data_IF_431897543573
#
_entry.id   IF_431897543573
#
_cell.length_a   1.000
_cell.length_b   1.000
_cell.length_c   1.000
_cell.angle_alpha   90.00
_cell.angle_beta   90.00
_cell.angle_gamma   90.00
#
_symmetry.space_group_name_H-M   'P 1'
#
loop_
_entity.id
_entity.type
_entity.pdbx_description
1 polymer ?
#
# COMPACT_ATOMS: atom_id res chain seq x y z
N UNK A 1 -2.44 -24.04 -89.69
CA UNK A 1 -1.10 -24.81 -89.88
C UNK A 1 -0.33 -24.80 -88.46
N UNK A 2 0.68 -25.38 -88.20
CA UNK A 2 1.54 -25.09 -87.00
C UNK A 2 2.74 -24.64 -87.30
N UNK A 3 3.47 -23.97 -86.66
CA UNK A 3 5.21 -23.46 -86.09
C UNK A 3 4.96 -22.72 -84.90
N UNK A 4 5.67 -22.95 -83.99
CA UNK A 4 6.73 -24.05 -84.05
C UNK A 4 7.04 -23.97 -82.13
N UNK A 5 7.42 -25.51 -81.78
CA UNK A 5 7.63 -25.72 -80.26
C UNK A 5 9.05 -25.31 -79.97
N UNK A 6 8.71 -24.69 -78.31
CA UNK A 6 10.18 -24.33 -77.92
C UNK A 6 9.33 -24.85 -76.67
N UNK A 7 10.68 -25.33 -75.77
CA UNK A 7 10.43 -25.90 -74.58
C UNK A 7 10.50 -24.69 -73.68
N UNK A 8 9.77 -24.91 -72.58
CA UNK A 8 9.78 -24.19 -71.36
C UNK A 8 11.55 -24.17 -70.80
N UNK A 9 11.93 -23.06 -70.50
CA UNK A 9 13.67 -22.83 -70.01
C UNK A 9 12.88 -23.22 -68.61
N UNK A 10 14.12 -24.53 -67.81
CA UNK A 10 13.60 -24.83 -66.39
C UNK A 10 13.73 -23.26 -65.75
N UNK A 11 12.84 -23.11 -64.56
CA UNK A 11 13.03 -22.17 -63.69
C UNK A 11 13.85 -22.74 -62.56
N UNK A 12 14.93 -21.64 -62.12
CA UNK A 12 16.01 -21.61 -61.47
C UNK A 12 15.29 -21.94 -59.80
N UNK A 13 16.11 -22.43 -58.61
CA UNK A 13 15.80 -22.34 -57.48
C UNK A 13 15.74 -21.80 -56.88
N UNK A 14 16.23 -19.96 -57.12
CA UNK A 14 16.03 -18.60 -56.41
C UNK A 14 14.90 -18.33 -56.55
N UNK A 15 13.86 -18.78 -57.39
CA UNK A 15 12.28 -17.30 -57.82
C UNK A 15 11.64 -18.37 -57.08
N UNK A 16 11.81 -19.63 -56.38
CA UNK A 16 10.11 -19.72 -55.98
C UNK A 16 10.88 -19.23 -54.53
N UNK A 17 11.50 -19.64 -53.53
CA UNK A 17 11.59 -18.74 -52.68
C UNK A 17 11.30 -17.69 -52.68
N UNK A 18 11.34 -16.48 -53.11
CA UNK A 18 11.52 -15.26 -53.52
C UNK A 18 9.79 -14.76 -53.45
N UNK A 19 8.80 -15.86 -53.80
CA UNK A 19 7.59 -15.90 -53.11
C UNK A 19 6.91 -16.29 -51.43
N UNK A 20 7.62 -16.82 -50.85
CA UNK A 20 7.54 -16.77 -49.73
C UNK A 20 7.56 -15.93 -48.40
N UNK A 21 8.54 -14.94 -48.72
CA UNK A 21 8.99 -13.53 -47.93
C UNK A 21 8.20 -12.45 -48.04
N UNK A 22 7.07 -12.89 -48.47
CA UNK A 22 5.63 -11.47 -48.21
C UNK A 22 4.97 -12.38 -47.28
N UNK A 23 4.99 -13.08 -46.54
CA UNK A 23 3.69 -13.41 -45.70
C UNK A 23 3.95 -11.76 -44.79
N UNK A 24 2.83 -10.76 -44.47
CA UNK A 24 2.58 -9.87 -43.72
C UNK A 24 3.11 -10.70 -42.21
N UNK A 25 4.27 -10.32 -41.87
CA UNK A 25 5.17 -9.76 -39.92
C UNK A 25 3.69 -9.45 -39.65
N UNK A 26 2.92 -9.43 -39.23
CA UNK A 26 1.71 -8.75 -37.78
C UNK A 26 2.73 -9.07 -37.17
N UNK A 27 3.40 -8.08 -36.54
CA UNK A 27 4.10 -7.87 -35.26
C UNK A 27 2.83 -7.58 -34.25
N UNK A 28 2.38 -9.02 -33.78
CA UNK A 28 1.43 -8.93 -32.74
C UNK A 28 2.20 -8.61 -31.64
N UNK A 29 1.87 -7.53 -30.63
CA UNK A 29 2.51 -6.50 -29.77
C UNK A 29 3.31 -7.52 -28.65
N UNK A 30 4.48 -8.05 -28.80
CA UNK A 30 5.23 -8.92 -27.48
C UNK A 30 4.42 -8.68 -26.31
N UNK A 31 3.37 -9.86 -25.95
CA UNK A 31 2.90 -9.64 -24.52
C UNK A 31 3.62 -9.57 -23.36
N UNK A 32 3.49 -8.79 -23.07
CA UNK A 32 4.24 -7.58 -21.66
C UNK A 32 4.13 -9.10 -20.45
N UNK A 33 5.23 -9.77 -20.51
CA UNK A 33 4.61 -10.91 -19.43
C UNK A 33 4.45 -10.09 -18.32
N UNK A 34 3.26 -10.28 -17.64
CA UNK A 34 2.52 -9.90 -16.71
C UNK A 34 3.48 -10.27 -15.64
N UNK A 35 4.01 -9.36 -14.41
CA UNK A 35 4.70 -9.67 -13.61
C UNK A 35 3.83 -10.46 -12.24
N UNK A 36 4.35 -11.39 -11.80
CA UNK A 36 3.84 -12.00 -10.52
C UNK A 36 2.91 -10.90 -9.74
N UNK A 37 3.24 -9.86 -9.38
CA UNK A 37 2.59 -8.94 -9.15
C UNK A 37 1.19 -8.33 -9.55
N UNK A 38 1.44 -8.10 -10.57
CA UNK A 38 0.01 -7.39 -11.91
C UNK A 38 -0.91 -8.30 -12.14
N UNK A 39 -0.32 -10.06 -11.90
CA UNK A 39 -1.10 -11.08 -12.06
C UNK A 39 -1.51 -11.09 -10.63
N UNK A 40 -1.19 -10.94 -9.70
CA UNK A 40 -2.03 -11.47 -8.36
C UNK A 40 -3.03 -10.09 -8.12
N UNK A 41 -2.48 -8.85 -8.21
CA UNK A 41 -3.70 -7.78 -8.43
C UNK A 41 -4.57 -7.79 -8.67
N UNK A 42 -4.45 -7.79 -10.15
CA UNK A 42 -5.63 -8.44 -10.94
C UNK A 42 -6.87 -9.60 -11.01
N UNK A 43 -6.14 -10.48 -10.18
CA UNK A 43 -6.89 -12.13 -9.82
C UNK A 43 -6.91 -11.68 -8.09
N UNK A 44 -6.80 -11.18 -7.66
CA UNK A 44 -7.20 -10.89 -6.16
C UNK A 44 -8.68 -11.14 -5.37
N UNK A 45 -9.81 -10.56 -6.33
CA UNK A 45 -11.09 -10.79 -6.27
C UNK A 45 -11.49 -12.20 -6.19
N UNK A 46 -10.98 -12.65 -7.07
CA UNK A 46 -11.29 -14.34 -8.14
C UNK A 46 -10.60 -15.01 -7.25
N UNK A 47 -9.62 -15.16 -6.85
CA UNK A 47 -9.05 -16.05 -5.58
C UNK A 47 -9.78 -15.81 -4.51
N UNK A 48 -9.65 -14.74 -4.07
CA UNK A 48 -9.78 -14.94 -2.67
C UNK A 48 -11.59 -15.28 -2.28
N UNK A 49 -12.47 -15.01 -3.38
CA UNK A 49 -13.86 -15.52 -3.21
C UNK A 49 -14.14 -16.63 -3.66
N UNK A 50 -12.85 -17.33 -4.32
CA UNK A 50 -12.76 -18.70 -5.06
C UNK A 50 -12.59 -19.86 -3.68
N UNK A 51 -11.58 -19.48 -2.70
CA UNK A 51 -10.95 -19.81 -1.46
C UNK A 51 -12.65 -19.51 -0.32
N UNK A 52 -12.61 -18.87 -0.10
CA UNK A 52 -14.10 -18.67 0.52
C UNK A 52 -15.25 -19.27 0.62
N UNK A 53 -15.68 -18.87 -1.19
CA UNK A 53 -17.06 -20.34 -1.67
C UNK A 53 -16.58 -21.39 -1.44
N UNK A 54 -15.15 -22.14 -1.92
CA UNK A 54 -15.14 -23.43 -1.30
C UNK A 54 -14.96 -23.74 0.05
N UNK A 55 -14.32 -23.26 0.87
CA UNK A 55 -14.52 -23.57 2.35
C UNK A 55 -16.33 -23.31 2.69
N UNK A 56 -17.02 -22.51 2.16
CA UNK A 56 -18.65 -22.16 2.95
C UNK A 56 -19.00 -23.79 1.99
N UNK A 57 -18.72 -23.96 0.63
CA UNK A 57 -19.48 -25.28 0.19
C UNK A 57 -19.24 -26.43 1.08
N UNK A 58 -17.76 -26.62 1.42
CA UNK A 58 -17.25 -27.79 2.13
C UNK A 58 -18.24 -27.87 3.24
N UNK A 59 -18.00 -27.04 4.38
CA UNK A 59 -18.84 -26.69 5.24
C UNK A 59 -20.44 -27.00 5.17
N UNK A 60 -20.76 -26.74 4.01
CA UNK A 60 -22.50 -26.99 3.82
C UNK A 60 -22.50 -28.34 3.75
N UNK A 61 -21.98 -28.42 2.24
CA UNK A 61 -22.26 -29.85 1.61
C UNK A 61 -22.06 -31.16 2.28
N UNK A 62 -20.63 -31.06 3.16
CA UNK A 62 -19.72 -32.39 3.78
C UNK A 62 -19.92 -32.26 5.29
N UNK A 63 -21.26 -32.56 6.13
CA UNK A 63 -21.55 -32.06 7.77
C UNK A 63 -20.11 -32.99 8.61
N UNK A 64 -19.66 -33.90 7.65
CA UNK A 64 -19.00 -34.78 8.48
C UNK A 64 -17.54 -34.30 8.38
N UNK A 65 -17.72 -32.91 8.02
CA UNK A 65 -16.23 -32.15 7.81
C UNK A 65 -16.74 -30.55 8.97
N UNK A 66 -17.43 -30.69 9.13
CA UNK A 66 -18.06 -29.23 10.24
C UNK A 66 -17.04 -29.10 11.23
N UNK A 67 -16.40 -30.15 12.14
CA UNK A 67 -15.60 -29.96 12.88
C UNK A 67 -14.28 -28.96 12.48
N UNK A 68 -14.02 -29.04 11.58
CA UNK A 68 -12.76 -28.78 10.74
C UNK A 68 -12.57 -27.23 9.87
N UNK A 69 -14.46 -27.41 9.32
CA UNK A 69 -14.78 -26.53 8.82
C UNK A 69 -15.25 -25.10 10.04
N UNK A 70 -15.92 -24.91 10.74
CA UNK A 70 -16.25 -24.20 11.59
C UNK A 70 -15.47 -22.88 11.77
N UNK A 71 -14.53 -23.66 12.79
CA UNK A 71 -13.05 -22.30 13.04
C UNK A 71 -13.08 -21.45 12.01
N UNK A 72 -13.04 -21.52 10.96
CA UNK A 72 -12.81 -20.40 9.82
C UNK A 72 -14.36 -19.74 9.78
N UNK A 73 -15.52 -19.65 10.27
CA UNK A 73 -16.54 -18.69 11.00
C UNK A 73 -17.27 -18.49 11.51
N UNK A 74 -16.83 -19.04 12.71
CA UNK A 74 -17.38 -19.12 14.10
C UNK A 74 -16.00 -18.91 15.46
N UNK A 75 -16.45 -17.96 16.50
CA UNK A 75 -15.75 -18.37 17.34
C UNK A 75 -15.29 -19.55 18.32
N UNK A 76 -14.14 -20.31 17.77
CA UNK A 76 -13.75 -20.98 18.84
C UNK A 76 -13.85 -20.93 20.23
N UNK A 77 -13.38 -22.35 21.05
CA UNK A 77 -13.58 -22.18 22.12
C UNK A 77 -14.75 -21.23 23.03
N UNK A 78 -16.32 -21.33 22.81
CA UNK A 78 -17.18 -20.77 23.69
C UNK A 78 -17.20 -21.71 24.94
N UNK A 79 -17.46 -20.36 26.03
CA UNK A 79 -17.62 -21.34 27.06
C UNK A 79 -19.26 -21.49 28.04
N UNK A 80 -19.66 -22.56 27.70
CA UNK A 80 -21.45 -22.35 28.06
C UNK A 80 -21.90 -22.18 29.58
N UNK A 81 -20.70 -22.30 30.69
CA UNK A 81 -21.00 -22.16 31.89
C UNK A 81 -20.86 -20.60 31.99
N UNK A 82 -20.48 -19.53 31.26
CA UNK A 82 -20.09 -18.28 31.92
C UNK A 82 -20.71 -17.20 30.72
N UNK A 83 -20.79 -17.62 29.45
CA UNK A 83 -21.26 -17.19 28.14
C UNK A 83 -19.63 -16.62 27.64
N UNK A 84 -18.25 -16.50 28.13
CA UNK A 84 -17.46 -16.07 27.55
C UNK A 84 -16.82 -17.18 26.21
N UNK A 85 -15.79 -16.87 25.67
CA UNK A 85 -15.21 -17.46 25.23
C UNK A 85 -13.60 -17.61 26.13
N UNK A 86 -12.54 -18.40 25.73
CA UNK A 86 -11.07 -18.53 25.96
C UNK A 86 -10.59 -18.51 24.51
N UNK A 87 -9.15 -18.24 24.84
CA UNK A 87 -8.24 -18.61 23.62
C UNK A 87 -7.51 -19.51 23.25
N UNK A 88 -7.14 -20.03 21.93
CA UNK A 88 -6.38 -21.06 21.95
C UNK A 88 -6.42 -21.54 19.85
N UNK A 89 -5.74 -22.73 19.90
CA UNK A 89 -5.16 -22.63 18.38
C UNK A 89 -6.26 -22.21 17.38
N UNK A 90 -7.38 -22.63 17.32
CA UNK A 90 -8.35 -23.09 16.45
C UNK A 90 -8.88 -21.51 16.08
N UNK A 91 -8.07 -20.55 16.97
CA UNK A 91 -9.09 -18.66 16.31
C UNK A 91 -8.36 -18.59 15.32
N UNK A 92 -6.82 -19.33 14.49
CA UNK A 92 -5.60 -18.96 13.75
C UNK A 92 -6.40 -19.36 12.53
N UNK A 93 -7.49 -20.28 12.36
CA UNK A 93 -8.81 -20.58 11.26
C UNK A 93 -9.29 -19.14 10.92
N UNK A 94 -9.96 -18.74 12.03
CA UNK A 94 -10.66 -17.73 12.00
C UNK A 94 -10.01 -16.37 11.63
N UNK A 95 -8.74 -16.26 12.19
CA UNK A 95 -8.06 -15.04 11.48
C UNK A 95 -7.55 -15.05 9.73
N UNK A 96 -7.45 -16.66 9.34
CA UNK A 96 -7.08 -16.83 8.24
C UNK A 96 -8.32 -16.57 6.69
N UNK A 97 -9.26 -17.01 7.42
CA UNK A 97 -10.64 -16.91 6.18
C UNK A 97 -11.10 -15.12 6.73
N UNK A 98 -10.80 -14.90 7.82
CA UNK A 98 -10.94 -13.28 8.07
C UNK A 98 -9.68 -12.37 7.03
N UNK A 99 -8.70 -12.99 7.17
CA UNK A 99 -7.79 -12.27 6.31
C UNK A 99 -8.22 -11.93 4.81
N UNK A 100 -8.40 -13.19 4.27
CA UNK A 100 -9.02 -13.32 2.89
C UNK A 100 -10.01 -13.12 2.45
N UNK A 101 -11.14 -12.77 3.63
CA UNK A 101 -12.61 -12.42 3.17
C UNK A 101 -12.20 -10.69 3.52
N UNK A 102 -10.91 -9.95 3.98
CA UNK A 102 -10.80 -8.30 3.96
C UNK A 102 -9.74 -8.21 2.60
N UNK A 103 -9.36 -8.98 1.99
CA UNK A 103 -8.62 -8.83 0.71
C UNK A 103 -9.82 -8.93 -0.48
N UNK A 104 -10.53 -9.51 -0.53
CA UNK A 104 -12.20 -9.64 -1.23
C UNK A 104 -12.91 -8.46 -0.65
N UNK A 105 -13.22 -8.14 0.10
CA UNK A 105 -14.16 -6.65 0.26
C UNK A 105 -12.97 -5.76 0.16
N UNK A 106 -11.82 -5.71 0.45
CA UNK A 106 -11.04 -4.18 0.11
C UNK A 106 -11.26 -4.14 -1.44
N UNK A 107 -11.04 -5.15 -2.10
CA UNK A 107 -10.76 -5.19 -3.92
C UNK A 107 -12.28 -4.85 -3.97
N UNK A 108 -12.93 -5.20 -3.61
CA UNK A 108 -14.72 -4.82 -4.39
C UNK A 108 -15.12 -3.56 -4.18
N UNK A 109 -14.70 -2.99 -2.92
CA UNK A 109 -14.82 -1.33 -2.23
C UNK A 109 -14.42 -0.86 -2.86
N UNK A 110 -12.70 -1.21 -3.47
CA UNK A 110 -12.39 0.23 -4.04
C UNK A 110 -12.59 -0.27 -5.48
N UNK A 111 -13.02 -1.08 -6.00
CA UNK A 111 -13.05 -1.22 -7.70
C UNK A 111 -14.33 -1.39 -8.04
N UNK A 112 -15.72 -1.45 -7.58
CA UNK A 112 -16.75 -1.45 -7.58
C UNK A 112 -17.46 -0.30 -7.30
N UNK A 113 -17.24 0.37 -5.88
CA UNK A 113 -17.72 1.41 -5.48
C UNK A 113 -16.74 3.03 -5.27
N UNK A 114 -15.35 2.96 -4.78
CA UNK A 114 -15.12 3.87 -4.30
C UNK A 114 -14.40 4.26 -5.62
N UNK A 115 -13.78 3.39 -6.62
CA UNK A 115 -13.18 4.09 -7.76
C UNK A 115 -14.04 4.35 -8.65
N UNK A 116 -15.38 3.86 -8.68
CA UNK A 116 -16.07 4.62 -9.75
C UNK A 116 -16.94 6.07 -9.30
N UNK A 117 -17.28 6.36 -8.20
CA UNK A 117 -17.37 7.23 -7.20
C UNK A 117 -17.25 8.00 -7.57
N UNK A 118 -15.12 7.84 -7.14
CA UNK A 118 -14.22 9.69 -7.29
C UNK A 118 -13.95 9.67 -8.91
N UNK A 119 -14.34 8.49 -10.22
CA UNK A 119 -14.97 8.92 -11.35
C UNK A 119 -15.88 9.76 -11.37
N UNK A 120 -16.90 9.58 -10.88
CA UNK A 120 -18.21 10.43 -10.99
C UNK A 120 -18.21 11.77 -10.72
N UNK A 121 -17.17 11.91 -9.67
CA UNK A 121 -16.38 13.73 -9.39
C UNK A 121 -15.80 13.94 -9.91
N UNK A 122 -15.10 13.29 -11.42
CA UNK A 122 -14.53 13.99 -11.93
C UNK A 122 -12.77 13.85 -12.23
N UNK A 123 -12.42 12.80 -11.10
CA UNK A 123 -10.84 12.45 -11.34
C UNK A 123 -10.28 11.51 -12.13
N UNK A 124 -9.24 11.90 -12.56
CA UNK A 124 -8.12 11.43 -13.42
C UNK A 124 -7.97 9.89 -12.73
N UNK A 125 -8.43 8.64 -14.11
CA UNK A 125 -7.85 7.30 -13.12
C UNK A 125 -7.08 7.11 -11.99
N UNK A 126 -6.06 7.35 -12.10
CA UNK A 126 -4.71 7.79 -11.04
C UNK A 126 -5.51 8.66 -10.00
N UNK A 127 -5.82 9.48 -10.04
CA UNK A 127 -6.57 10.11 -8.47
C UNK A 127 -7.83 9.12 -8.24
N UNK A 128 -8.12 8.67 -8.76
CA UNK A 128 -9.17 8.19 -8.41
C UNK A 128 -9.17 6.88 -7.75
N UNK A 129 -8.15 5.95 -8.02
CA UNK A 129 -7.30 4.98 -7.71
C UNK A 129 -7.13 5.30 -5.68
N UNK A 130 -6.31 5.94 -5.84
CA UNK A 130 -5.53 7.11 -5.11
C UNK A 130 -6.85 7.50 -3.76
N UNK A 131 -7.60 8.04 -4.52
CA UNK A 131 -8.89 8.50 -3.18
C UNK A 131 -9.69 7.14 -3.03
N UNK A 132 -10.02 6.00 -3.48
CA UNK A 132 -10.31 5.10 -3.30
C UNK A 132 -9.80 3.94 -2.38
N UNK A 133 -8.05 4.02 -2.56
CA UNK A 133 -7.11 3.75 -1.50
C UNK A 133 -7.43 4.09 -0.36
N UNK A 134 -7.60 5.67 -0.08
CA UNK A 134 -7.88 6.33 1.52
C UNK A 134 -9.53 5.99 1.38
N UNK A 135 -10.42 6.47 0.89
CA UNK A 135 -11.50 5.82 1.31
C UNK A 135 -11.72 4.44 2.25
N UNK A 136 -11.22 3.10 1.72
CA UNK A 136 -11.48 1.91 2.49
C UNK A 136 -10.40 2.15 3.38
N UNK A 137 -9.69 2.69 3.46
CA UNK A 137 -8.81 2.61 5.20
C UNK A 137 -9.79 4.08 5.70
N UNK A 138 -10.49 4.97 5.48
CA UNK A 138 -11.61 5.84 5.67
C UNK A 138 -13.01 4.70 6.20
N UNK A 139 -13.08 3.72 5.43
CA UNK A 139 -14.23 3.07 6.01
C UNK A 139 -13.99 1.83 7.26
N UNK A 140 -12.53 1.57 6.68
CA UNK A 140 -12.37 0.48 7.77
C UNK A 140 -11.61 1.20 9.27
N UNK A 141 -10.58 2.51 9.00
CA UNK A 141 -10.53 2.78 10.64
C UNK A 141 -12.36 3.58 11.16
N UNK A 142 -12.72 3.32 10.41
CA UNK A 142 -14.15 4.86 10.65
C UNK A 142 -15.04 3.51 11.55
N UNK A 143 -15.25 2.08 11.17
CA UNK A 143 -15.45 1.17 11.88
C UNK A 143 -15.22 0.73 13.08
N UNK A 144 -14.08 0.34 13.00
CA UNK A 144 -13.10 -0.41 14.11
C UNK A 144 -12.60 0.20 15.10
N UNK A 145 -12.62 1.53 14.62
CA UNK A 145 -12.41 2.98 16.23
C UNK A 145 -13.08 3.10 16.68
N UNK A 146 -14.74 3.12 15.97
CA UNK A 146 -16.02 3.46 16.99
C UNK A 146 -16.22 2.23 17.42
N UNK A 147 -16.15 0.74 17.02
CA UNK A 147 -16.23 -0.25 18.02
C UNK A 147 -15.66 -0.52 18.59
N UNK A 148 -14.17 -0.49 18.74
CA UNK A 148 -13.11 -0.29 19.95
C UNK A 148 -13.25 1.11 21.01
N UNK A 149 -13.69 1.91 20.39
CA UNK A 149 -13.65 2.85 21.46
C UNK A 149 -15.11 2.70 22.17
N UNK A 150 -16.36 2.19 21.94
CA UNK A 150 -17.39 1.51 22.48
C UNK A 150 -17.31 0.70 23.13
N UNK A 151 -16.61 -0.39 23.11
CA UNK A 151 -15.99 -1.63 24.00
C UNK A 151 -15.03 -0.77 25.11
N UNK A 152 -14.24 0.41 25.08
CA UNK A 152 -13.41 0.37 26.04
C UNK A 152 -14.80 1.90 26.77
N UNK A 153 -14.89 2.29 26.69
CA UNK A 153 -16.01 3.39 26.82
C UNK A 153 -17.15 2.73 27.94
N UNK A 154 -17.29 1.15 27.42
CA UNK A 154 -18.36 0.82 28.42
C UNK A 154 -17.29 -0.37 29.10
N UNK A 155 -16.39 0.07 29.22
CA UNK A 155 -15.60 -1.14 30.31
C UNK A 155 -15.26 -0.50 31.92
N UNK A 156 -14.59 -1.29 32.82
CA UNK A 156 -14.44 -0.98 33.96
C UNK A 156 -12.71 -0.03 34.12
N UNK A 157 -12.02 -0.12 32.91
CA UNK A 157 -10.61 0.54 32.78
C UNK A 157 -10.88 1.62 31.71
N UNK A 158 -11.88 2.42 31.63
CA UNK A 158 -12.44 3.56 30.70
C UNK A 158 -11.23 4.77 31.70
N UNK A 159 -10.44 5.50 31.15
CA UNK A 159 -10.21 6.57 31.65
C UNK A 159 -9.02 6.20 33.04
N UNK A 160 -8.86 4.90 33.78
CA UNK A 160 -7.68 4.26 34.22
C UNK A 160 -6.50 3.35 34.02
N UNK A 161 -5.73 3.94 33.75
CA UNK A 161 -4.59 3.24 32.84
C UNK A 161 -4.23 2.03 34.35
N UNK A 162 -4.44 1.87 35.62
CA UNK A 162 -3.89 0.94 36.20
C UNK A 162 -5.18 0.19 36.52
N UNK A 163 -6.30 0.09 36.20
CA UNK A 163 -7.42 -0.44 35.80
C UNK A 163 -6.97 -1.69 34.59
N UNK A 164 -6.56 -1.21 33.47
CA UNK A 164 -5.99 -2.27 32.25
C UNK A 164 -5.53 -3.41 32.65
N UNK A 165 -4.68 -3.31 33.71
CA UNK A 165 -3.75 -4.26 34.33
C UNK A 165 -4.56 -5.37 35.34
N UNK A 166 -5.72 -4.96 35.55
CA UNK A 166 -6.72 -5.61 36.41
C UNK A 166 -6.92 -6.93 35.80
N UNK A 167 -7.42 -7.62 36.64
CA UNK A 167 -7.69 -9.22 36.14
C UNK A 167 -6.78 -10.24 34.80
N UNK A 168 -6.00 -9.37 34.68
CA UNK A 168 -4.55 -10.03 34.01
C UNK A 168 -3.78 -11.04 34.95
N UNK A 169 -4.12 -12.18 34.81
CA UNK A 169 -4.30 -12.99 32.92
C UNK A 169 -5.87 -12.90 33.07
N UNK A 170 -6.35 -12.48 31.99
CA UNK A 170 -7.57 -13.04 31.76
C UNK A 170 -7.92 -14.14 31.13
N UNK A 171 -8.36 -15.47 31.82
CA UNK A 171 -8.80 -16.18 31.37
C UNK A 171 -9.53 -16.43 30.11
N UNK A 172 -10.48 -15.63 30.99
CA UNK A 172 -12.00 -15.39 29.77
C UNK A 172 -11.99 -13.95 28.82
N UNK A 173 -12.65 -14.32 28.21
CA UNK A 173 -12.98 -12.48 26.96
C UNK A 173 -14.15 -12.81 26.15
N UNK A 174 -15.01 -11.52 26.56
CA UNK A 174 -16.49 -11.61 26.23
C UNK A 174 -16.35 -12.22 24.47
N UNK A 175 -17.57 -12.50 23.93
CA UNK A 175 -17.17 -12.76 22.63
C UNK A 175 -16.97 -11.79 21.50
N UNK A 176 -17.63 -10.35 21.95
CA UNK A 176 -17.31 -9.12 21.09
C UNK A 176 -16.16 -8.76 21.02
N UNK A 177 -15.52 -8.28 22.47
CA UNK A 177 -13.54 -8.47 22.26
C UNK A 177 -12.86 -9.39 21.70
N UNK A 178 -13.12 -10.97 21.91
CA UNK A 178 -12.96 -11.45 21.13
C UNK A 178 -12.91 -11.45 19.35
N UNK A 179 -14.05 -11.48 19.15
CA UNK A 179 -14.39 -11.08 17.50
C UNK A 179 -13.56 -9.68 17.51
N UNK A 180 -13.70 -8.33 18.09
CA UNK A 180 -12.81 -7.81 17.68
C UNK A 180 -11.22 -7.39 17.37
N UNK A 181 -10.79 -8.11 18.40
CA UNK A 181 -9.04 -8.60 18.78
C UNK A 181 -8.69 -8.99 17.22
N UNK A 182 -9.49 -11.15 17.33
CA UNK A 182 -9.34 -11.67 15.97
C UNK A 182 -9.38 -10.95 14.79
N UNK A 183 -10.59 -9.91 14.57
CA UNK A 183 -10.71 -9.31 13.10
C UNK A 183 -9.59 -8.38 12.62
N UNK A 184 -9.45 -7.07 14.00
CA UNK A 184 -7.90 -6.22 13.99
C UNK A 184 -6.97 -7.09 13.57
N UNK A 185 -6.71 -8.36 14.16
CA UNK A 185 -5.32 -9.14 13.91
C UNK A 185 -5.22 -9.45 12.43
N UNK A 186 -6.22 -9.57 11.69
CA UNK A 186 -6.30 -10.54 10.68
C UNK A 186 -6.63 -9.34 9.69
N UNK A 187 -7.15 -7.95 9.78
CA UNK A 187 -6.83 -6.79 8.65
C UNK A 187 -5.42 -6.77 9.30
N UNK A 188 -4.47 -6.31 10.16
CA UNK A 188 -3.18 -6.17 10.30
C UNK A 188 -2.67 -7.40 9.23
N UNK A 189 -3.02 -8.67 9.30
CA UNK A 189 -2.42 -10.22 8.18
C UNK A 189 -2.40 -9.80 7.10
N UNK A 190 -3.44 -9.42 6.79
CA UNK A 190 -3.88 -8.85 5.40
C UNK A 190 -3.28 -8.01 4.85
N UNK A 191 -2.91 -6.44 5.49
CA UNK A 191 -2.27 -5.76 5.33
C UNK A 191 -0.56 -5.77 5.03
N UNK A 192 0.17 -7.02 5.60
CA UNK A 192 1.35 -7.53 5.58
C UNK A 192 1.14 -8.12 4.07
N UNK A 193 0.04 -9.25 3.68
CA UNK A 193 -0.07 -9.39 1.90
C UNK A 193 0.05 -8.77 1.02
N UNK A 194 -0.99 -7.70 1.30
CA UNK A 194 -0.83 -6.43 0.11
C UNK A 194 0.41 -5.66 -0.02
N UNK A 195 1.10 -5.10 1.48
CA UNK A 195 2.37 -4.21 0.83
C UNK A 195 3.18 -5.06 0.17
N UNK A 196 3.34 -6.31 -0.24
CA UNK A 196 4.40 -7.04 -0.86
C UNK A 196 3.69 -7.30 -2.17
N UNK A 197 2.43 -7.40 -2.54
CA UNK A 197 1.67 -7.77 -3.90
C UNK A 197 1.73 -5.97 -4.19
N UNK A 198 1.59 -4.86 -3.57
CA UNK A 198 1.21 -3.82 -4.13
C UNK A 198 2.96 -3.04 -4.67
N UNK A 199 3.07 -2.14 -5.24
CA UNK A 199 4.39 -1.04 -5.61
C UNK A 199 5.10 -0.71 -4.70
N UNK A 200 6.38 -0.88 -4.43
CA UNK A 200 7.10 -0.70 -3.31
C UNK A 200 7.31 0.73 -3.46
N UNK A 201 6.48 1.75 -2.78
CA UNK A 201 7.12 2.88 -2.64
C UNK A 201 7.61 3.30 -1.57
N UNK A 202 9.03 4.50 -1.35
CA UNK A 202 9.86 5.24 -0.86
C UNK A 202 10.25 4.55 0.31
N UNK A 203 9.08 3.55 1.17
CA UNK A 203 8.93 4.21 2.70
C UNK A 203 8.74 2.88 2.73
N UNK A 204 8.51 1.49 1.80
CA UNK A 204 7.77 0.21 1.95
C UNK A 204 8.39 -0.46 3.25
N UNK A 205 10.05 -0.50 3.48
CA UNK A 205 10.69 -1.04 4.41
C UNK A 205 10.73 -0.72 5.38
N UNK A 206 10.02 0.69 6.29
CA UNK A 206 9.66 1.31 7.45
C UNK A 206 7.99 0.44 7.63
N UNK A 207 7.61 0.72 6.68
CA UNK A 207 6.13 0.09 6.75
C UNK A 207 6.18 -1.02 6.54
N UNK A 208 7.13 -2.58 6.54
CA UNK A 208 7.02 -3.48 6.49
C UNK A 208 7.40 -3.76 7.82
N UNK A 209 8.33 -3.10 8.07
CA UNK A 209 8.97 -3.93 9.57
C UNK A 209 8.05 -3.37 10.88
N UNK A 210 7.11 -2.06 10.27
CA UNK A 210 6.34 -2.06 11.45
C UNK A 210 4.86 -3.12 11.32
N UNK A 211 4.89 -3.26 9.98
CA UNK A 211 3.64 -4.18 9.85
C UNK A 211 4.08 -5.65 10.37
N UNK A 212 5.43 -6.20 10.58
CA UNK A 212 5.79 -7.37 11.19
C UNK A 212 5.86 -7.18 13.13
N UNK A 213 6.29 -6.34 13.32
CA UNK A 213 6.38 -5.74 14.82
C UNK A 213 4.71 -6.03 15.25
N UNK A 214 3.91 -5.20 14.41
CA UNK A 214 3.01 -4.93 15.28
C UNK A 214 1.74 -6.13 14.88
N UNK A 215 2.07 -6.94 14.17
CA UNK A 215 1.61 -8.16 13.78
C UNK A 215 2.07 -9.47 14.73
N UNK A 216 3.51 -9.33 15.61
CA UNK A 216 4.03 -10.49 16.13
C UNK A 216 3.57 -9.44 17.84
N UNK A 217 3.71 -8.34 18.28
CA UNK A 217 3.30 -7.78 19.05
C UNK A 217 2.08 -7.72 19.56
N UNK A 218 0.93 -7.78 18.29
CA UNK A 218 -0.59 -8.03 19.03
C UNK A 218 -1.42 -9.52 19.47
N UNK A 219 -0.31 -10.69 18.04
CA UNK A 219 -0.55 -12.20 18.16
C UNK A 219 -0.02 -12.63 19.50
N UNK A 220 1.08 -12.02 19.84
CA UNK A 220 1.79 -12.09 21.06
C UNK A 220 0.69 -12.11 22.58
N UNK A 221 0.31 -10.27 22.17
CA UNK A 221 -0.51 -9.75 22.89
C UNK A 221 -1.75 -10.61 23.72
N UNK A 222 -2.51 -10.99 22.44
CA UNK A 222 -4.02 -11.66 22.56
C UNK A 222 -3.49 -13.08 23.24
N UNK A 223 -2.26 -14.03 23.12
CA UNK A 223 -1.97 -15.23 23.72
C UNK A 223 -1.42 -14.50 25.20
N UNK A 224 -1.04 -13.88 25.31
CA UNK A 224 -0.77 -13.66 26.82
C UNK A 224 -1.85 -13.25 27.72
N UNK A 225 -3.18 -12.81 27.36
CA UNK A 225 -4.42 -12.58 27.83
C UNK A 225 -3.65 -11.04 28.16
N UNK A 226 -3.71 -10.30 27.06
CA UNK A 226 -3.74 -8.83 27.08
C UNK A 226 -4.87 -7.69 26.52
N UNK A 227 -5.89 -8.97 26.83
CA UNK A 227 -7.25 -8.03 25.81
C UNK A 227 -7.65 -6.63 25.78
N UNK A 228 -7.78 -6.21 27.38
CA UNK A 228 -8.06 -4.66 27.77
C UNK A 228 -6.60 -3.92 27.21
N UNK A 229 -5.56 -4.23 27.36
CA UNK A 229 -4.59 -3.16 26.77
C UNK A 229 -4.36 -3.38 24.94
N UNK A 230 -4.63 -4.41 24.73
CA UNK A 230 -5.20 -4.03 23.10
C UNK A 230 -6.04 -3.20 22.50
N UNK A 231 -6.99 -3.38 23.15
CA UNK A 231 -8.66 -2.71 23.04
C UNK A 231 -8.22 -0.84 22.86
N UNK A 232 -7.33 -0.67 24.10
CA UNK A 232 -6.47 0.66 24.31
C UNK A 232 -5.10 0.86 23.46
N UNK A 233 -4.76 0.19 22.73
CA UNK A 233 -3.85 0.49 21.97
C UNK A 233 -4.30 0.69 20.76
N UNK A 234 -5.02 0.04 20.31
CA UNK A 234 -6.06 0.12 19.01
C UNK A 234 -6.68 1.03 19.07
N UNK A 235 -7.34 1.48 19.61
CA UNK A 235 -8.13 2.92 20.12
C UNK A 235 -7.11 4.44 20.13
N UNK A 236 -6.09 3.95 20.55
CA UNK A 236 -5.16 4.87 20.69
C UNK A 236 -4.13 5.59 19.08
N UNK A 237 -4.19 4.62 18.43
CA UNK A 237 -3.20 4.10 16.96
C UNK A 237 -4.13 4.27 15.69
N UNK A 238 -5.66 3.56 15.63
CA UNK A 238 -6.31 4.13 14.49
C UNK A 238 -6.78 4.73 14.76
N UNK A 239 -7.13 5.91 15.80
CA UNK A 239 -7.65 7.59 15.43
C UNK A 239 -6.91 8.33 14.70
N UNK A 240 -5.49 8.21 14.66
CA UNK A 240 -4.31 9.05 14.09
C UNK A 240 -4.41 8.04 12.03
N UNK A 241 -4.63 7.19 12.13
CA UNK A 241 -4.66 6.27 10.92
C UNK A 241 -5.85 6.11 10.05
N UNK A 242 -7.08 6.60 11.14
CA UNK A 242 -8.63 7.35 10.37
C UNK A 242 -8.58 9.17 9.92
N UNK A 243 -7.73 9.92 10.90
CA UNK A 243 -7.67 11.28 10.13
C UNK A 243 -7.02 11.45 9.12
N UNK A 244 -6.07 10.72 9.09
CA UNK A 244 -4.87 10.91 7.72
C UNK A 244 -5.08 10.46 6.65
N UNK A 245 -6.26 9.39 6.39
CA UNK A 245 -7.18 9.31 4.79
C UNK A 245 -7.99 10.51 4.92
N UNK A 246 -8.67 10.55 5.93
CA UNK A 246 -9.88 11.76 5.91
C UNK A 246 -9.40 12.82 5.11
N UNK A 247 -8.41 13.05 5.52
CA UNK A 247 -7.68 14.89 5.27
C UNK A 247 -7.56 14.43 4.01
N UNK A 248 -7.01 13.43 3.28
CA UNK A 248 -6.38 13.26 2.05
C UNK A 248 -7.45 13.14 1.13
N UNK A 249 -8.74 12.40 1.54
CA UNK A 249 -9.72 12.21 1.03
C UNK A 249 -10.33 13.89 0.38
N UNK A 250 -10.38 14.71 1.67
CA UNK A 250 -10.62 16.02 1.47
C UNK A 250 -9.78 16.80 0.14
N UNK A 251 -8.44 16.49 0.73
CA UNK A 251 -7.41 17.33 -0.21
C UNK A 251 -8.02 16.68 -1.85
N UNK A 252 -8.26 15.25 -2.27
CA UNK A 252 -8.35 14.87 -3.49
C UNK A 252 -9.84 15.80 -4.16
N UNK A 253 -10.82 15.81 -3.60
CA UNK A 253 -12.20 16.42 -3.33
C UNK A 253 -12.12 18.12 -3.81
N UNK A 254 -10.60 18.81 -3.10
CA UNK A 254 -10.43 20.05 -3.23
C UNK A 254 -10.90 20.69 -1.86
N UNK A 255 -11.59 20.20 -1.46
CA UNK A 255 -11.65 20.97 -0.06
C UNK A 255 -10.84 21.72 0.90
N UNK A 256 -9.71 22.58 0.57
CA UNK A 256 -8.59 23.07 1.00
C UNK A 256 -8.18 23.17 2.13
N UNK A 257 -10.05 24.52 2.71
CA UNK A 257 -9.92 24.85 3.66
C UNK A 257 -10.30 23.51 5.22
N UNK A 258 -11.29 22.60 4.64
CA UNK A 258 -11.73 21.68 5.97
C UNK A 258 -10.69 20.61 5.34
N UNK A 259 -9.71 20.22 4.27
CA UNK A 259 -8.58 19.41 4.83
C UNK A 259 -7.15 20.05 5.43
N UNK A 260 -6.90 21.37 5.31
CA UNK A 260 -6.17 21.75 6.82
C UNK A 260 -6.50 21.81 7.86
N UNK A 261 -7.87 22.37 8.25
CA UNK A 261 -8.59 22.05 9.44
C UNK A 261 -8.27 20.39 9.74
N UNK A 262 -8.26 19.37 9.12
CA UNK A 262 -8.44 18.17 9.52
C UNK A 262 -7.01 17.68 9.25
N UNK A 263 -6.30 18.37 8.71
CA UNK A 263 -4.70 17.97 9.11
C UNK A 263 -3.93 18.46 9.99
N UNK A 264 -4.57 19.72 10.48
CA UNK A 264 -4.31 20.21 12.06
C UNK A 264 -4.86 19.53 12.97
N UNK A 265 -6.08 19.23 13.03
CA UNK A 265 -6.36 18.20 13.85
C UNK A 265 -5.71 16.87 14.02
N UNK A 266 -5.52 16.30 13.30
CA UNK A 266 -4.16 14.51 13.18
C UNK A 266 -2.70 15.02 13.40
N UNK A 267 -2.83 16.04 12.92
CA UNK A 267 -1.06 16.88 14.45
C UNK A 267 -1.90 16.17 15.74
N UNK A 268 -2.41 17.55 16.03
CA UNK A 268 -2.86 17.78 17.59
C UNK A 268 -2.84 15.85 18.20
N UNK A 269 -3.83 15.26 17.27
CA UNK A 269 -4.51 14.23 18.00
C UNK A 269 -3.16 13.18 17.97
N UNK A 270 -2.35 12.94 16.81
CA UNK A 270 -0.70 12.16 17.18
C UNK A 270 -0.13 12.84 17.85
N UNK A 271 0.29 13.57 18.46
CA UNK A 271 1.12 14.08 19.69
C UNK A 271 0.43 13.55 20.63
N UNK A 272 -0.86 13.89 21.27
CA UNK A 272 -1.51 13.49 22.23
C UNK A 272 -1.53 11.88 22.59
N UNK A 273 -2.01 10.96 20.81
CA UNK A 273 -1.88 9.38 21.69
C UNK A 273 -0.55 9.02 21.17
N UNK A 274 0.08 9.30 20.17
CA UNK A 274 1.72 8.29 20.37
C UNK A 274 2.51 8.94 20.80
N UNK A 275 2.71 9.88 21.69
CA UNK A 275 3.55 10.96 22.11
C UNK A 275 3.38 11.50 23.65
N UNK A 276 1.83 11.20 24.23
CA UNK A 276 1.64 11.30 25.56
C UNK A 276 0.96 9.58 26.39
N UNK A 277 -0.08 9.49 25.74
CA UNK A 277 -0.92 8.25 25.76
C UNK A 277 0.29 7.34 25.76
N UNK A 278 0.62 6.50 24.68
CA UNK A 278 1.11 5.46 24.17
C UNK A 278 2.48 5.30 25.28
N UNK A 279 3.61 6.41 25.47
CA UNK A 279 4.46 6.03 26.48
C UNK A 279 3.87 6.01 27.79
N UNK A 280 2.73 7.20 28.37
CA UNK A 280 2.53 6.42 29.58
C UNK A 280 1.88 5.27 29.79
N UNK A 281 1.38 4.28 28.64
CA UNK A 281 0.98 2.62 28.57
C UNK A 281 2.52 2.17 28.89
N UNK A 282 3.34 2.24 28.08
CA UNK A 282 4.56 1.81 27.72
C UNK A 282 4.87 2.10 29.60
N UNK A 283 5.01 3.07 30.57
CA UNK A 283 5.80 3.03 31.53
C UNK A 283 4.96 2.44 32.64
N UNK A 284 3.69 1.94 32.49
CA UNK A 284 2.90 1.40 33.24
C UNK A 284 3.15 -0.52 33.16
N UNK A 285 3.34 -0.61 31.80
CA UNK A 285 4.01 -1.98 31.66
C UNK A 285 5.47 -2.10 31.85
N UNK A 286 6.15 -1.27 32.01
CA UNK A 286 7.43 -1.02 32.92
C UNK A 286 7.61 -1.06 34.22
N UNK A 287 6.24 -0.32 35.48
CA UNK A 287 6.03 0.14 36.30
C UNK A 287 5.05 -1.56 37.01
N UNK A 288 4.26 -1.42 36.40
CA UNK A 288 3.18 -2.31 37.39
C UNK A 288 2.90 -3.73 36.92
N UNK A 289 3.39 -4.06 35.78
CA UNK A 289 3.16 -5.87 35.34
C UNK A 289 3.90 -6.51 36.75
N UNK A 290 5.70 -6.18 36.86
CA UNK A 290 6.47 -7.10 37.82
C UNK A 290 5.64 -6.85 38.98
N UNK A 291 4.56 -6.30 39.46
CA UNK A 291 3.98 -6.67 40.99
C UNK A 291 2.48 -7.32 40.47
N UNK A 292 2.08 -7.43 39.50
CA UNK A 292 1.37 -8.71 38.72
C UNK A 292 1.74 -9.87 38.86
N UNK A 293 2.78 -9.76 38.07
CA UNK A 293 3.77 -11.14 37.51
C UNK A 293 3.52 -12.13 38.85
N UNK A 294 2.86 -12.05 39.70
CA UNK A 294 3.02 -13.65 40.84
C UNK A 294 2.26 -14.37 40.40
N UNK A 295 1.43 -13.98 38.78
CA UNK A 295 0.22 -15.47 39.29
C UNK A 295 0.90 -16.53 38.12
N UNK A 296 0.43 -17.65 37.60
CA UNK A 296 0.90 -18.68 37.11
C UNK A 296 0.68 -19.09 35.98
N UNK A 297 1.05 -17.80 34.98
CA UNK A 297 1.41 -17.39 33.67
C UNK A 297 2.61 -16.97 33.44
N UNK A 298 3.71 -17.66 32.49
CA UNK A 298 5.14 -17.47 32.72
C UNK A 298 5.35 -16.44 32.08
N UNK A 299 5.20 -15.27 32.24
CA UNK A 299 5.33 -13.64 31.78
C UNK A 299 7.07 -13.34 32.46
N UNK A 300 8.02 -14.43 32.12
CA UNK A 300 9.23 -13.91 32.31
C UNK A 300 10.11 -12.97 32.03
N UNK A 301 10.83 -12.27 32.88
CA UNK A 301 11.33 -11.40 32.94
C UNK A 301 12.16 -11.13 31.31
N UNK A 302 12.80 -11.86 30.74
CA UNK A 302 13.00 -11.85 29.32
C UNK A 302 11.52 -11.48 28.17
N UNK A 303 10.49 -11.94 28.64
CA UNK A 303 8.96 -11.67 27.78
C UNK A 303 8.74 -10.19 27.71
N UNK A 304 9.08 -9.88 29.39
CA UNK A 304 8.91 -8.52 29.22
C UNK A 304 9.57 -7.83 28.53
N UNK A 305 10.94 -8.14 28.46
CA UNK A 305 12.08 -7.03 27.88
C UNK A 305 11.92 -7.33 26.49
N UNK A 306 11.48 -8.19 26.11
CA UNK A 306 10.85 -8.78 24.55
C UNK A 306 9.71 -7.64 23.94
N UNK A 307 8.12 -7.71 25.25
CA UNK A 307 7.40 -6.58 24.72
C UNK A 307 8.08 -5.21 25.01
N UNK A 308 8.70 -5.17 25.41
CA UNK A 308 8.80 -3.59 26.08
C UNK A 308 9.78 -3.26 24.73
N UNK A 309 10.36 -3.69 23.94
CA UNK A 309 11.72 -3.47 23.24
C UNK A 309 10.92 -3.26 21.76
N UNK A 310 9.73 -4.37 21.36
CA UNK A 310 8.76 -4.23 20.47
C UNK A 310 8.22 -2.47 20.46
N UNK A 311 7.72 -2.33 22.03
CA UNK A 311 6.72 -1.22 21.51
C UNK A 311 8.00 -0.11 21.73
N UNK A 312 8.83 0.01 22.04
CA UNK A 312 9.85 0.84 21.81
C UNK A 312 10.10 1.48 20.12
N UNK A 313 9.96 0.07 19.80
CA UNK A 313 10.70 0.31 18.17
C UNK A 313 9.59 0.95 17.55
N UNK A 314 8.18 0.75 17.98
CA UNK A 314 7.25 1.30 17.37
C UNK A 314 6.97 3.07 17.77
N UNK A 315 7.59 3.35 18.97
CA UNK A 315 7.44 4.22 19.46
C UNK A 315 8.88 5.48 18.53
N UNK A 316 9.76 4.96 18.21
CA UNK A 316 11.16 4.98 17.07
C UNK A 316 10.52 5.31 16.01
N UNK A 317 9.81 4.37 15.49
CA UNK A 317 9.21 4.56 14.11
C UNK A 317 8.28 5.68 14.01
N UNK A 318 6.91 5.29 15.07
CA UNK A 318 6.33 6.43 15.09
C UNK A 318 6.71 8.28 15.72
N UNK A 319 7.90 8.24 16.00
CA UNK A 319 8.70 9.90 15.94
C UNK A 319 9.25 10.00 14.48
N UNK A 320 9.94 8.88 13.81
CA UNK A 320 10.29 9.44 12.46
C UNK A 320 9.27 9.81 11.64
N UNK A 321 8.29 9.16 11.69
CA UNK A 321 6.98 9.95 10.86
C UNK A 321 6.85 11.61 11.21
N UNK A 322 6.24 11.67 12.74
CA UNK A 322 6.08 12.46 13.66
C UNK A 322 7.75 13.58 12.93
N UNK A 323 8.54 13.49 12.42
CA UNK A 323 9.41 14.27 11.88
C UNK A 323 9.00 14.52 10.74
N UNK A 324 8.68 13.98 9.71
CA UNK A 324 8.08 13.94 8.51
C UNK A 324 7.15 14.91 8.17
N UNK A 325 5.68 14.58 9.42
CA UNK A 325 4.76 15.45 9.62
C UNK A 325 4.94 16.58 9.59
N UNK A 326 5.73 17.19 10.42
CA UNK A 326 6.51 18.47 10.79
C UNK A 326 6.99 19.13 9.98
N UNK A 327 7.62 18.40 8.97
CA UNK A 327 8.41 18.85 7.82
C UNK A 327 7.46 19.26 6.63
N UNK A 328 6.08 18.26 6.07
CA UNK A 328 4.88 18.63 5.51
C UNK A 328 4.37 20.28 6.23
N UNK A 329 4.08 20.15 7.44
CA UNK A 329 3.20 21.42 8.23
C UNK A 329 3.91 23.12 7.71
N UNK A 330 5.65 22.52 8.00
CA UNK A 330 6.59 23.44 8.05
C UNK A 330 6.76 24.13 6.64
N UNK A 331 6.26 23.35 5.23
CA UNK A 331 6.64 23.33 3.99
C UNK A 331 5.15 24.45 4.09
N UNK A 332 3.71 23.36 4.87
CA UNK A 332 2.36 24.30 3.78
C UNK A 332 2.70 26.16 4.79
N UNK A 333 3.42 26.26 5.98
CA UNK A 333 3.54 27.24 6.41
C UNK A 333 3.86 28.34 5.50
N UNK A 334 5.03 27.82 4.79
CA UNK A 334 5.83 28.76 4.48
C UNK A 334 5.58 28.77 2.56
N UNK A 335 5.46 27.66 2.23
CA UNK A 335 4.86 28.25 0.80
C UNK A 335 3.42 28.30 0.46
N UNK A 336 2.47 27.89 1.04
CA UNK A 336 0.86 28.22 1.05
C UNK A 336 0.50 26.96 0.72
N UNK A 337 1.46 26.06 0.35
CA UNK A 337 1.23 24.74 -0.87
C UNK A 337 1.50 23.60 0.46
N UNK A 338 0.38 22.55 -0.09
CA UNK A 338 1.05 21.04 1.03
C UNK A 338 1.59 20.11 0.18
N UNK A 339 2.65 20.57 -0.45
CA UNK A 339 3.81 19.58 -1.15
C UNK A 339 4.17 18.77 -0.27
N UNK A 340 3.64 16.90 -0.19
CA UNK A 340 3.62 15.79 -0.18
C UNK A 340 4.72 15.58 0.28
N UNK A 341 6.06 15.38 1.23
CA UNK A 341 7.77 15.02 1.02
C UNK A 341 7.70 13.25 0.66
N UNK A 342 6.23 12.63 0.67
CA UNK A 342 5.99 11.43 -0.16
C UNK A 342 5.61 11.26 -1.35
N UNK A 343 7.00 12.02 -2.28
CA UNK A 343 6.82 11.92 -3.79
C UNK A 343 5.90 11.25 -4.69
N UNK A 344 5.24 11.07 -4.89
CA UNK A 344 4.26 9.90 -5.33
C UNK A 344 4.70 10.54 -7.28
N UNK A 345 5.33 11.48 -7.41
CA UNK A 345 6.30 11.27 -8.72
C UNK A 345 6.51 10.56 -9.68
N UNK A 346 5.32 9.00 -10.02
CA UNK A 346 5.29 8.88 -11.14
C UNK A 346 4.69 9.58 -12.03
N UNK A 347 6.06 9.55 -13.47
CA UNK A 347 5.98 10.80 -14.55
C UNK A 347 5.23 11.19 -15.39
N UNK A 348 4.49 12.09 -15.81
CA UNK A 348 3.26 12.24 -16.31
C UNK A 348 4.01 11.91 -18.16
N UNK A 349 4.18 10.80 -18.67
CA UNK A 349 4.28 10.87 -19.84
C UNK A 349 2.92 11.65 -20.99
N UNK A 350 3.45 12.21 -21.04
CA UNK A 350 2.64 13.68 -22.14
C UNK A 350 2.51 13.20 -23.28
N UNK A 351 1.40 11.80 -23.50
CA UNK A 351 1.04 11.30 -24.96
C UNK A 351 1.03 12.94 -25.97
N UNK A 352 1.77 13.44 -26.55
CA UNK A 352 1.54 14.41 -27.32
C UNK A 352 1.10 13.53 -28.43
N UNK A 353 -0.03 13.72 -28.71
CA UNK A 353 -0.33 12.65 -30.13
C UNK A 353 0.08 13.84 -31.58
N UNK A 354 0.90 13.12 -32.23
CA UNK A 354 1.20 13.84 -33.50
C UNK A 354 0.40 14.18 -34.40
N UNK A 355 -0.40 14.97 -35.13
CA UNK A 355 -0.98 15.63 -36.45
C UNK A 355 0.03 16.02 -37.32
N UNK A 356 0.38 15.29 -37.98
CA UNK A 356 1.24 15.26 -39.60
C UNK A 356 -0.38 14.94 -40.28
N UNK A 357 -0.43 15.88 -41.53
CA UNK A 357 -1.20 16.19 -42.05
C UNK A 357 -1.06 17.24 -43.37
N UNK A 358 -0.70 17.05 -44.48
CA UNK A 358 0.17 17.87 -45.24
C UNK A 358 0.07 18.92 -46.38
N UNK A 359 1.07 19.69 -46.93
CA UNK A 359 1.42 20.26 -47.65
C UNK A 359 0.00 21.71 -48.08
N UNK A 360 1.53 22.86 -48.53
CA UNK A 360 0.61 24.02 -48.75
C UNK A 360 1.95 24.92 -48.88
N UNK A 361 2.51 24.99 -50.59
CA UNK A 361 3.31 25.58 -51.33
C UNK A 361 4.53 27.03 -50.67
N UNK A 362 5.18 27.57 -51.13
CA UNK A 362 5.41 28.58 -50.89
C UNK A 362 5.81 29.52 -51.99
N UNK A 363 6.04 31.19 -50.99
CA UNK A 363 6.29 32.68 -52.35
C UNK A 363 7.25 33.41 -51.54
N UNK A 364 8.56 33.85 -51.81
CA UNK A 364 9.06 34.61 -51.05
C UNK A 364 8.49 36.37 -51.14
N UNK A 365 9.07 37.44 -50.63
CA UNK A 365 8.70 38.68 -50.79
C UNK A 365 10.25 39.09 -49.75
N UNK A 366 10.86 40.58 -50.63
CA UNK A 366 11.81 41.11 -49.95
C UNK A 366 11.43 42.26 -49.15
N UNK A 367 11.71 43.14 -48.30
CA UNK A 367 11.54 44.40 -47.89
C UNK A 367 12.02 45.08 -46.64
N UNK A 368 13.06 45.67 -46.11
CA UNK A 368 13.95 46.32 -45.32
C UNK A 368 13.46 47.13 -43.93
N UNK A 369 14.34 47.18 -43.00
CA UNK A 369 14.78 47.98 -41.99
C UNK A 369 13.60 48.39 -41.16
N UNK A 370 14.28 48.29 -39.43
CA UNK A 370 14.14 49.37 -38.70
C UNK A 370 15.48 48.70 -37.75
N UNK A 371 16.48 49.90 -37.50
CA UNK A 371 17.85 49.38 -36.50
C UNK A 371 17.36 49.91 -35.02
N UNK A 372 17.41 49.21 -34.08
CA UNK A 372 17.19 49.52 -33.43
C UNK A 372 19.49 49.02 -32.05
N UNK A 373 19.65 49.96 -31.32
CA UNK A 373 21.00 49.71 -31.52
C UNK A 373 21.78 48.90 -29.70
N UNK A 374 23.00 47.82 -29.85
CA UNK A 374 24.20 47.91 -29.36
C UNK A 374 24.45 48.07 -27.94
N UNK A 375 24.28 46.93 -27.21
CA UNK A 375 25.45 46.69 -26.10
C UNK A 375 26.47 45.62 -26.52
N UNK A 376 28.14 45.94 -26.31
CA UNK A 376 29.14 44.89 -26.49
C UNK A 376 29.57 44.02 -24.88
N UNK A 377 30.31 42.73 -25.09
CA UNK A 377 30.65 41.46 -24.20
C UNK A 377 31.52 41.06 -24.74
N UNK A 378 32.64 41.01 -24.24
CA UNK A 378 33.95 39.94 -25.60
C UNK A 378 34.38 39.46 -24.57
N UNK A 379 35.20 38.52 -24.36
CA UNK A 379 36.16 37.69 -24.24
C UNK A 379 36.02 36.46 -25.02
N UNK A 380 37.48 36.09 -25.65
CA UNK A 380 37.93 34.96 -26.28
C UNK A 380 39.37 34.59 -26.00
N UNK A 381 38.94 33.16 -25.41
CA UNK A 381 40.61 32.31 -25.02
C UNK A 381 40.18 30.94 -25.38
N UNK A 382 41.30 30.27 -26.41
CA UNK A 382 41.42 28.51 -26.29
C UNK A 382 43.19 28.47 -25.83
N UNK A 383 43.39 27.16 -26.53
CA UNK A 383 43.28 25.98 -25.16
C UNK A 383 44.70 25.75 -25.13
N UNK A 384 44.92 24.81 -24.05
CA UNK A 384 45.38 23.46 -23.92
C UNK A 384 45.55 23.01 -22.77
N UNK A 385 46.04 21.73 -22.28
CA UNK A 385 45.96 20.65 -22.96
C UNK A 385 47.30 19.50 -22.18
N UNK A 386 47.31 18.83 -21.44
CA UNK A 386 48.02 17.14 -20.81
C UNK A 386 46.82 16.64 -20.03
N UNK A 387 47.82 15.22 -19.82
CA UNK A 387 46.83 14.52 -18.87
C UNK A 387 47.43 13.01 -18.48
N UNK A 388 46.82 11.98 -17.39
CA UNK A 388 47.01 10.61 -17.29
C UNK A 388 45.89 9.99 -16.85
N UNK A 389 45.18 9.07 -17.63
CA UNK A 389 45.57 7.29 -17.40
C UNK A 389 45.52 7.09 -15.64
N UNK A 390 45.11 6.62 -15.37
CA UNK A 390 44.16 5.41 -15.79
C UNK A 390 43.82 4.66 -14.43
N UNK A 391 42.22 3.95 -13.80
CA UNK A 391 41.77 2.67 -15.13
C UNK A 391 40.78 2.60 -14.25
N UNK A 392 39.16 1.43 -14.81
CA UNK A 392 38.16 0.69 -14.13
C UNK A 392 37.32 1.47 -13.45
N UNK A 393 36.13 1.09 -13.39
CA UNK A 393 35.48 -0.30 -14.28
C UNK A 393 33.68 0.10 -14.25
N UNK A 394 33.03 0.41 -15.87
CA UNK A 394 31.96 0.78 -15.83
C UNK A 394 31.58 0.32 -17.54
N UNK A 395 31.81 -0.93 -18.23
CA UNK A 395 31.54 -1.21 -19.23
C UNK A 395 30.45 -2.32 -19.53
N UNK A 396 29.60 -2.17 -18.91
CA UNK A 396 28.16 -2.74 -19.53
C UNK A 396 26.96 -2.13 -20.04
N UNK A 397 26.63 -0.66 -19.13
CA UNK A 397 25.72 0.07 -19.62
C UNK A 397 25.39 0.94 -20.64
N UNK A 398 26.65 0.53 -22.13
CA UNK A 398 26.75 1.52 -23.08
C UNK A 398 26.25 0.25 -24.59
N UNK A 399 26.11 -0.78 -24.06
CA UNK A 399 25.89 -2.05 -25.16
C UNK A 399 24.83 -2.60 -25.84
N UNK A 400 23.94 -2.17 -24.81
CA UNK A 400 22.46 -1.98 -25.31
C UNK A 400 21.80 -0.54 -26.23
N UNK A 401 22.46 0.49 -26.29
CA UNK A 401 22.09 1.76 -27.27
C UNK A 401 22.40 1.58 -28.42
N UNK A 402 23.26 0.45 -28.81
CA UNK A 402 23.54 0.33 -30.19
C UNK A 402 22.42 -0.42 -31.60
N UNK A 403 21.18 -0.35 -30.90
CA UNK A 403 20.21 -1.40 -31.61
C UNK A 403 19.35 -1.10 -32.29
N UNK A 404 19.00 0.31 -31.86
CA UNK A 404 17.44 0.85 -33.00
C UNK A 404 18.50 1.96 -33.58
N UNK A 405 18.21 1.62 -34.83
CA UNK A 405 18.82 2.07 -36.01
C UNK A 405 17.52 2.69 -36.46
N UNK A 406 17.73 3.99 -36.93
CA UNK A 406 16.63 4.74 -37.72
C UNK A 406 17.37 5.75 -38.27
N UNK A 407 18.26 6.12 -39.65
CA UNK A 407 18.61 7.02 -40.43
C UNK A 407 17.57 8.33 -40.23
N UNK A 408 17.56 9.40 -40.30
CA UNK A 408 16.99 10.43 -41.13
C UNK A 408 17.07 10.83 -42.55
N UNK A 409 16.04 10.57 -43.57
CA UNK A 409 16.30 11.18 -44.85
C UNK A 409 15.96 12.84 -44.59
N UNK A 410 17.27 13.57 -45.42
CA UNK A 410 16.93 14.60 -46.12
C UNK A 410 15.67 15.46 -46.56
#
# INVERSE_FOLDING_TARGET
MARDASSPASQSAPELNARISTSSGHHRPAAKETTFREWMLANQIGISLTTLSMLLAVHHLYPSLNPYTAPFFQLSYYQPTTGDYVQGWDDIYFIASSAIAFIAIRAIVIDWILQPLAQSCGLKRKASVRLAEQGWLCLYYGFFWSLGMYIWSNSYYWGDFSAIWDQWPARNVSGLMKWYLLVQLAFWVQMLLVINIEERRKDHYQMLTHHVITITLFGSAYIYGFYNVSNVVLSLMDIVDLLLPAAKVLKYLKYETTCNVAFGVFMVTWLITRHIYYPQLCWSIYKDVPAKMAGPICMNRTIKWIFLSCLLALQALSLIWFTMVIRVAVGVIRTGNAEEPRSDDEEEEEDVAGKDGPNGTAVPTDGSSADWRRANGSSNVRPRGRGRVRLGDQSDHKALLGRIGCDKPT
#
